data_IF_395495576298
#
_entry.id   IF_395495576298
#
_cell.length_a   1.000
_cell.length_b   1.000
_cell.length_c   1.000
_cell.angle_alpha   90.00
_cell.angle_beta   90.00
_cell.angle_gamma   90.00
#
_symmetry.space_group_name_H-M   'P 1'
#
loop_
_entity.id
_entity.type
_entity.pdbx_description
1 polymer ?
#
# COMPACT_ATOMS: atom_id res chain seq x y z
N UNK A 1 -16.32 -21.79 -21.12
CA UNK A 1 -16.72 -20.23 -20.86
C UNK A 1 -15.17 -19.43 -21.10
N UNK A 2 -15.65 -18.34 -21.57
CA UNK A 2 -14.54 -17.10 -22.02
C UNK A 2 -15.47 -16.24 -20.90
N UNK A 3 -14.35 -16.33 -19.85
CA UNK A 3 -14.01 -15.07 -19.07
C UNK A 3 -13.67 -13.77 -19.85
N UNK A 4 -14.51 -13.47 -19.57
CA UNK A 4 -14.40 -11.81 -20.14
C UNK A 4 -13.81 -10.78 -19.14
N UNK A 5 -12.38 -11.17 -19.28
CA UNK A 5 -11.65 -10.27 -19.36
C UNK A 5 -12.20 -9.10 -18.67
N UNK A 6 -12.65 -8.19 -17.67
CA UNK A 6 -12.91 -6.42 -17.87
C UNK A 6 -11.93 -5.99 -18.08
N UNK A 7 -11.38 -4.96 -18.98
CA UNK A 7 -10.31 -4.65 -19.17
C UNK A 7 -10.88 -3.58 -18.41
N UNK A 8 -10.09 -2.98 -17.22
CA UNK A 8 -10.57 -2.33 -16.36
C UNK A 8 -9.96 -0.67 -16.70
N UNK A 9 -8.69 -0.66 -17.53
CA UNK A 9 -8.43 0.55 -17.98
C UNK A 9 -7.12 0.09 -19.03
N UNK A 10 -6.74 0.60 -19.98
CA UNK A 10 -5.84 0.63 -21.00
C UNK A 10 -4.22 1.58 -20.42
N UNK A 11 -3.09 0.90 -20.65
CA UNK A 11 -2.42 1.84 -21.05
C UNK A 11 -2.26 3.06 -22.27
N UNK A 12 -1.42 3.82 -21.99
CA UNK A 12 -1.15 4.50 -23.41
C UNK A 12 -0.21 3.64 -24.72
N UNK A 13 0.04 2.56 -24.50
CA UNK A 13 0.85 1.27 -25.16
C UNK A 13 -0.62 0.47 -25.81
N UNK A 14 -1.75 0.72 -25.55
CA UNK A 14 -2.78 -0.09 -25.89
C UNK A 14 -3.23 -1.62 -25.00
N UNK A 15 -2.20 -1.90 -24.40
CA UNK A 15 -2.29 -2.56 -22.90
C UNK A 15 -3.37 -3.47 -22.23
N UNK A 16 -4.21 -4.05 -21.80
CA UNK A 16 -4.78 -4.25 -20.92
C UNK A 16 -4.29 -4.05 -19.52
N UNK A 17 -5.07 -2.93 -18.58
CA UNK A 17 -4.71 -2.60 -17.18
C UNK A 17 -5.75 -3.19 -16.09
N UNK A 18 -6.04 -3.88 -14.94
CA UNK A 18 -6.34 -4.10 -14.00
C UNK A 18 -5.87 -3.04 -12.74
N UNK A 19 -7.04 -2.77 -12.24
CA UNK A 19 -6.99 -1.37 -11.05
C UNK A 19 -7.48 -2.47 -9.63
N UNK A 20 -7.10 -2.84 -8.83
CA UNK A 20 -6.74 -3.26 -7.49
C UNK A 20 -6.36 -2.24 -6.54
N UNK A 21 -7.28 -2.04 -4.83
CA UNK A 21 -7.74 -1.31 -4.88
C UNK A 21 -7.68 -2.03 -3.08
N UNK A 22 -6.83 -1.35 -1.88
CA UNK A 22 -7.09 -1.73 -0.22
C UNK A 22 -6.66 -0.94 0.64
N UNK A 23 -6.79 -1.19 2.10
CA UNK A 23 -6.70 -0.36 3.11
C UNK A 23 -6.03 -1.28 4.04
N UNK A 24 -4.76 -1.45 5.26
CA UNK A 24 -4.68 -2.05 5.81
C UNK A 24 -6.28 -1.63 7.08
N UNK A 25 -5.77 -2.67 8.40
CA UNK A 25 -6.77 -2.56 9.13
C UNK A 25 -6.83 -1.19 9.92
N UNK A 26 -7.47 -0.15 10.60
CA UNK A 26 -7.66 0.55 11.25
C UNK A 26 -7.48 -0.13 12.69
N UNK A 27 -6.30 0.60 13.52
CA UNK A 27 -6.29 0.21 15.23
C UNK A 27 -5.62 -1.56 14.64
N UNK A 28 -5.10 -2.37 13.58
CA UNK A 28 -4.55 -3.66 13.78
C UNK A 28 -3.75 -3.92 12.59
N UNK A 29 -3.20 -2.47 12.11
CA UNK A 29 -1.85 -2.83 10.60
C UNK A 29 -0.70 -3.23 11.44
N UNK A 30 -0.78 -4.44 10.44
CA UNK A 30 0.67 -4.85 11.27
C UNK A 30 1.99 -4.50 10.76
N UNK A 31 2.02 -3.27 11.30
CA UNK A 31 3.17 -2.23 11.59
C UNK A 31 4.05 -3.06 12.55
N UNK A 32 5.79 -3.09 11.63
CA UNK A 32 6.50 -3.53 12.90
C UNK A 32 7.82 -2.29 12.85
N UNK A 33 8.29 -2.13 14.39
CA UNK A 33 9.08 -1.30 14.52
C UNK A 33 10.57 -1.28 14.04
N UNK A 34 10.70 -0.21 13.56
CA UNK A 34 12.01 -0.10 12.69
C UNK A 34 13.02 1.13 13.57
N UNK A 35 14.39 0.97 12.99
CA UNK A 35 15.49 1.89 14.17
C UNK A 35 15.07 3.49 14.08
N UNK A 36 14.36 3.94 13.34
CA UNK A 36 13.60 5.06 12.87
C UNK A 36 12.26 5.38 12.36
N UNK A 37 11.66 4.43 12.73
CA UNK A 37 10.02 4.55 12.00
C UNK A 37 9.33 3.17 12.57
N UNK A 38 8.33 2.97 11.54
CA UNK A 38 7.87 1.71 11.33
C UNK A 38 7.62 1.12 9.92
N UNK A 39 7.34 0.07 9.55
CA UNK A 39 7.15 -0.49 8.23
C UNK A 39 5.69 -1.20 8.29
N UNK A 40 5.40 -1.33 7.21
CA UNK A 40 4.38 -2.83 6.67
C UNK A 40 4.40 -3.36 5.63
N UNK A 41 4.41 -4.23 5.31
CA UNK A 41 4.08 -4.96 4.24
C UNK A 41 2.74 -5.68 3.86
N UNK A 42 2.42 -4.77 1.90
CA UNK A 42 1.04 -4.93 1.97
C UNK A 42 1.03 -5.82 1.14
N UNK A 43 0.06 -6.91 0.82
CA UNK A 43 0.17 -8.39 -0.26
C UNK A 43 -0.89 -7.87 -0.96
N UNK A 44 -0.46 -8.00 -2.21
CA UNK A 44 -1.60 -8.21 -3.42
C UNK A 44 -1.79 -9.26 -4.17
N UNK A 45 -1.69 -10.73 -3.35
CA UNK A 45 -1.43 -11.68 -4.04
C UNK A 45 -2.99 -11.88 -4.85
N UNK A 46 -3.89 -11.41 -4.04
CA UNK A 46 -5.46 -11.42 -5.03
C UNK A 46 -5.81 -10.54 -5.68
N UNK A 47 -5.18 -9.52 -6.40
CA UNK A 47 -5.14 -9.15 -7.28
C UNK A 47 -4.99 -9.35 -9.25
N UNK A 48 -4.11 -10.69 -8.72
CA UNK A 48 -3.90 -11.05 -10.23
C UNK A 48 -3.13 -10.87 -10.61
N UNK A 49 -2.05 -9.34 -10.44
CA UNK A 49 -0.84 -8.86 -11.34
C UNK A 49 0.08 -9.87 -12.11
N UNK A 50 0.62 -10.03 -13.12
CA UNK A 50 1.39 -10.87 -13.62
C UNK A 50 3.39 -10.28 -13.97
N UNK A 51 3.14 -8.80 -13.61
CA UNK A 51 4.56 -8.17 -13.56
C UNK A 51 4.17 -7.69 -12.14
N UNK A 52 5.32 -6.50 -12.04
CA UNK A 52 5.21 -5.83 -10.46
C UNK A 52 3.97 -3.98 -11.34
N UNK A 53 3.13 -3.98 -10.46
CA UNK A 53 2.07 -3.16 -10.79
C UNK A 53 2.76 -1.61 -10.38
N UNK A 54 2.46 -0.69 -10.71
CA UNK A 54 2.79 0.46 -9.92
C UNK A 54 1.74 0.88 -8.68
N UNK A 55 2.17 0.60 -7.88
CA UNK A 55 1.60 1.30 -6.41
C UNK A 55 1.67 2.70 -6.15
N UNK A 56 0.39 3.17 -5.72
CA UNK A 56 0.30 4.23 -5.14
C UNK A 56 -0.08 4.63 -3.96
N UNK A 57 0.31 4.88 -2.84
CA UNK A 57 0.18 4.90 -0.78
C UNK A 57 -0.44 5.88 -0.56
N UNK A 58 -1.02 6.26 0.38
CA UNK A 58 -1.14 7.12 1.55
C UNK A 58 -0.63 6.22 2.89
N UNK A 59 -0.66 7.32 3.67
CA UNK A 59 -0.99 7.53 4.99
C UNK A 59 -2.00 7.72 5.66
N UNK A 60 -3.08 7.35 6.43
CA UNK A 60 -4.08 8.15 6.78
C UNK A 60 -4.16 7.73 8.06
N UNK A 61 -4.98 8.49 9.09
CA UNK A 61 -5.31 8.45 10.20
C UNK A 61 -5.98 9.25 10.94
N UNK A 62 -5.85 9.37 12.37
CA UNK A 62 -7.13 10.08 12.80
C UNK A 62 -5.50 11.33 14.08
N UNK A 63 -4.78 11.23 14.05
CA UNK A 63 -4.02 12.00 14.99
C UNK A 63 -2.11 11.94 14.37
N UNK A 64 -1.67 13.11 14.12
CA UNK A 64 -0.18 13.48 13.96
C UNK A 64 -0.06 12.98 12.70
N UNK A 65 -0.74 12.43 11.65
CA UNK A 65 -0.16 12.53 10.28
C UNK A 65 0.55 13.40 9.15
N UNK A 66 0.10 14.42 9.74
CA UNK A 66 0.70 16.10 8.93
C UNK A 66 2.43 15.37 9.37
N UNK A 67 3.16 15.47 10.50
CA UNK A 67 3.91 15.61 11.06
C UNK A 67 5.13 14.01 10.36
N UNK A 68 4.09 12.68 9.42
CA UNK A 68 4.99 11.96 9.20
C UNK A 68 5.61 11.83 7.68
N UNK A 69 6.64 11.38 7.40
CA UNK A 69 7.12 11.15 6.40
C UNK A 69 7.28 9.52 5.49
N UNK A 70 7.46 9.29 4.34
CA UNK A 70 7.39 8.00 4.02
C UNK A 70 6.37 7.03 3.49
N UNK A 71 4.97 7.75 4.15
CA UNK A 71 3.53 7.40 3.68
C UNK A 71 3.03 7.24 2.68
N UNK A 72 3.75 7.47 1.09
CA UNK A 72 3.89 7.67 0.22
C UNK A 72 4.76 7.06 -0.58
N UNK A 73 5.12 6.27 -0.11
CA UNK A 73 6.85 5.79 -0.87
C UNK A 73 6.79 4.48 -0.91
N UNK A 74 6.11 3.44 -1.86
CA UNK A 74 6.31 2.11 -1.85
C UNK A 74 7.63 1.95 -2.29
N UNK A 75 8.21 0.91 -0.88
CA UNK A 75 9.64 0.44 -1.22
C UNK A 75 9.85 -1.02 -1.53
N UNK A 76 10.78 -1.43 -2.90
CA UNK A 76 10.78 -2.71 -3.51
C UNK A 76 9.90 -3.62 -3.74
N UNK A 77 8.65 -2.70 -4.35
CA UNK A 77 7.43 -3.48 -4.69
C UNK A 77 7.98 -4.50 -6.03
N UNK A 78 7.14 -5.53 -5.77
CA UNK A 78 6.84 -6.60 -6.33
C UNK A 78 5.46 -7.22 -7.03
N UNK A 79 5.61 -8.40 -7.77
CA UNK A 79 4.23 -8.59 -8.18
C UNK A 79 2.94 -9.11 -7.58
N UNK A 80 3.60 -8.89 -5.84
CA UNK A 80 2.73 -9.78 -5.02
C UNK A 80 2.81 -8.53 -3.92
N UNK A 81 3.39 -7.60 -3.90
CA UNK A 81 3.50 -6.54 -3.07
C UNK A 81 3.97 -5.50 -2.63
N UNK A 82 4.47 -4.76 -1.97
CA UNK A 82 5.43 -3.78 -1.55
C UNK A 82 5.05 -3.50 0.09
N UNK A 83 6.77 -2.88 0.26
CA UNK A 83 6.97 -2.62 1.91
C UNK A 83 6.62 -1.26 1.78
N UNK A 84 6.65 -0.77 2.98
CA UNK A 84 5.91 0.94 3.26
C UNK A 84 6.40 1.20 4.47
N UNK A 85 7.78 2.40 4.60
CA UNK A 85 8.07 2.70 5.54
C UNK A 85 7.41 3.89 5.81
N UNK A 86 7.71 4.45 7.40
CA UNK A 86 6.84 5.23 7.89
C UNK A 86 7.86 6.00 9.20
N UNK A 87 8.49 7.15 8.91
CA UNK A 87 9.26 7.65 9.69
C UNK A 87 8.18 8.83 10.51
N UNK A 88 8.45 9.03 11.82
CA UNK A 88 8.50 10.18 12.70
C UNK A 88 8.53 9.92 14.21
N UNK A 89 9.27 11.27 14.13
CA UNK A 89 10.17 11.15 16.06
C UNK A 89 8.76 10.00 17.11
N UNK A 90 9.76 9.32 17.68
CA UNK A 90 8.96 8.10 18.57
C UNK A 90 8.16 7.65 18.49
N UNK A 91 7.88 7.25 16.89
CA UNK A 91 6.77 6.50 16.11
C UNK A 91 6.94 4.87 17.05
N UNK A 92 5.85 4.01 17.52
CA UNK A 92 5.80 2.91 17.80
C UNK A 92 4.98 2.21 16.89
N UNK A 93 4.62 0.73 16.27
CA UNK A 93 3.61 0.04 16.25
C UNK A 93 2.20 0.05 16.81
N UNK A 94 2.38 0.43 18.39
CA UNK A 94 1.34 0.39 19.35
C UNK A 94 0.34 1.94 19.08
N UNK A 95 1.48 2.92 18.97
CA UNK A 95 1.01 4.58 18.79
C UNK A 95 0.75 4.49 17.50
N UNK A 96 0.73 3.97 16.55
CA UNK A 96 0.29 4.12 15.11
C UNK A 96 -1.14 3.29 15.07
N UNK A 97 -1.26 2.01 15.93
CA UNK A 97 -2.42 1.52 15.82
C UNK A 97 -3.27 2.24 16.36
N UNK A 98 -2.90 2.75 17.94
CA UNK A 98 -3.95 3.63 18.77
C UNK A 98 -4.06 5.20 17.95
N UNK A 99 -2.99 5.48 17.68
CA UNK A 99 -3.71 6.99 16.51
C UNK A 99 -4.40 6.46 15.16
N UNK A 100 -5.29 5.21 14.79
CA UNK A 100 -5.75 4.81 13.65
C UNK A 100 -4.47 4.92 12.24
N UNK A 101 -3.62 4.66 12.26
CA UNK A 101 -2.81 5.05 11.13
C UNK A 101 -2.86 3.81 10.22
N UNK A 102 -3.24 3.92 9.52
CA UNK A 102 -3.11 2.82 8.42
C UNK A 102 -2.63 3.18 6.29
N UNK A 103 -2.47 2.62 5.59
CA UNK A 103 -2.03 2.86 4.33
C UNK A 103 -3.43 2.34 3.39
N UNK A 104 -3.62 3.62 2.88
CA UNK A 104 -4.61 3.27 1.64
C UNK A 104 -3.63 2.90 0.62
N UNK A 105 -4.27 2.17 -0.44
CA UNK A 105 -3.20 2.06 -1.64
C UNK A 105 -4.14 1.89 -2.95
N UNK A 106 -3.46 1.52 -4.10
CA UNK A 106 -4.11 1.54 -5.49
C UNK A 106 -2.65 0.98 -5.92
N UNK A 107 -3.08 -0.20 -7.08
CA UNK A 107 -2.13 -0.75 -7.41
C UNK A 107 -3.03 -0.89 -8.96
N UNK A 108 -1.84 -0.34 -10.35
CA UNK A 108 -2.19 -0.31 -11.86
C UNK A 108 -1.15 -1.18 -12.29
N UNK A 109 -1.77 -2.51 -13.40
CA UNK A 109 -0.89 -3.23 -13.95
C UNK A 109 -1.47 -4.13 -14.80
N UNK A 110 -0.30 -4.82 -15.29
CA UNK A 110 -0.71 -5.96 -16.17
C UNK A 110 -2.27 -7.14 -16.60
#
# INVERSE_FOLDING_TARGET
MRQITKVISVSSDGKAQRICSGRTTEGSTAWVQFTYGIYVDIKTNGCGFTSTPIYISNLAGNHVVWESTGGSSPYSGTVNGFRLYVHRLTITPEKANKWGWHINWVAIGN
#
